data_IF_665093716550
#
_entry.id   IF_665093716550
#
_cell.length_a   1.000
_cell.length_b   1.000
_cell.length_c   1.000
_cell.angle_alpha   90.00
_cell.angle_beta   90.00
_cell.angle_gamma   90.00
#
_symmetry.space_group_name_H-M   'P 1'
#
loop_
_entity.id
_entity.type
_entity.pdbx_description
1 polymer ?
#
# COMPACT_ATOMS: atom_id res chain seq x y z
N UNK A 1 30.32 30.94 8.81
CA UNK A 1 29.47 29.88 7.70
C UNK A 1 29.80 28.49 7.48
N UNK A 2 30.83 28.34 7.39
CA UNK A 2 31.68 27.36 7.34
C UNK A 2 31.44 25.81 8.44
N UNK A 3 31.06 26.05 9.88
CA UNK A 3 30.84 25.17 10.33
C UNK A 3 29.43 25.04 10.76
N UNK A 4 28.29 26.22 10.08
CA UNK A 4 26.75 25.19 10.46
C UNK A 4 26.61 24.64 9.27
N UNK A 5 27.00 24.94 8.27
CA UNK A 5 26.78 24.02 6.75
C UNK A 5 27.44 23.16 7.26
N UNK A 6 28.54 22.35 7.70
CA UNK A 6 29.05 21.29 8.22
C UNK A 6 28.14 20.51 9.42
N UNK A 7 27.68 20.96 9.99
CA UNK A 7 27.07 21.02 11.46
C UNK A 7 25.56 20.15 10.33
N UNK A 8 24.48 21.44 9.94
CA UNK A 8 23.60 20.64 8.74
C UNK A 8 23.93 19.48 8.11
N UNK A 9 25.06 19.20 7.10
CA UNK A 9 24.73 18.34 6.45
C UNK A 9 25.48 16.96 7.69
N UNK A 10 25.84 17.47 8.43
CA UNK A 10 26.61 15.93 9.48
C UNK A 10 24.80 15.35 9.81
N UNK A 11 24.00 16.34 10.34
CA UNK A 11 22.49 15.71 10.91
C UNK A 11 21.82 15.54 9.90
N UNK A 12 21.73 15.87 8.78
CA UNK A 12 20.79 15.52 7.52
C UNK A 12 21.52 13.71 6.89
N UNK A 13 22.69 13.86 6.72
CA UNK A 13 23.62 12.92 6.88
C UNK A 13 22.85 11.45 7.70
N UNK A 14 23.20 11.47 9.19
CA UNK A 14 22.77 10.84 10.16
C UNK A 14 21.10 10.71 10.03
N UNK A 15 20.31 11.79 9.40
CA UNK A 15 19.21 11.63 9.55
C UNK A 15 18.23 10.67 8.27
N UNK A 16 19.42 10.79 7.11
CA UNK A 16 19.20 9.73 6.08
C UNK A 16 19.72 8.31 6.36
N UNK A 17 20.68 8.44 6.66
CA UNK A 17 21.45 6.47 7.59
C UNK A 17 20.08 6.58 8.06
N UNK A 18 19.33 6.90 9.35
CA UNK A 18 18.41 6.20 10.07
C UNK A 18 17.26 5.88 9.29
N UNK A 19 16.90 6.38 8.32
CA UNK A 19 15.64 5.87 7.38
C UNK A 19 15.90 4.58 6.96
N UNK A 20 17.48 4.08 7.44
CA UNK A 20 17.52 2.96 6.46
C UNK A 20 17.27 1.64 7.75
N UNK A 21 17.17 1.73 8.60
CA UNK A 21 17.32 1.26 10.01
C UNK A 21 15.98 0.02 9.66
N UNK A 22 15.03 0.17 9.10
CA UNK A 22 14.11 -1.00 9.15
C UNK A 22 14.63 -1.92 7.95
N UNK A 23 15.07 -1.62 7.11
CA UNK A 23 15.67 -2.37 5.91
C UNK A 23 16.50 -2.76 6.33
N UNK A 24 17.70 -2.95 7.03
CA UNK A 24 19.03 -3.14 7.73
C UNK A 24 18.12 -4.47 8.92
N UNK A 25 17.29 -4.11 9.13
CA UNK A 25 16.59 -4.92 10.44
C UNK A 25 15.80 -6.05 9.58
N UNK A 26 15.34 -6.00 8.55
CA UNK A 26 14.89 -7.04 7.75
C UNK A 26 15.50 -7.85 7.03
N UNK A 27 16.61 -7.29 6.21
CA UNK A 27 18.14 -8.03 5.69
C UNK A 27 18.77 -8.77 6.97
N UNK A 28 18.84 -8.41 8.15
CA UNK A 28 19.26 -9.34 9.33
C UNK A 28 18.67 -10.33 9.36
N UNK A 29 16.94 -10.06 9.70
CA UNK A 29 16.10 -11.08 10.27
C UNK A 29 16.20 -12.20 8.91
N UNK A 30 16.44 -11.58 7.34
CA UNK A 30 16.50 -12.80 6.21
C UNK A 30 17.93 -13.89 6.30
N UNK A 31 18.67 -12.53 6.65
CA UNK A 31 20.07 -13.46 6.58
C UNK A 31 20.02 -14.44 7.94
N UNK A 32 20.17 -13.86 9.12
CA UNK A 32 20.07 -15.34 10.37
C UNK A 32 19.11 -16.40 10.22
N UNK A 33 17.88 -15.69 8.99
CA UNK A 33 16.54 -17.14 8.83
C UNK A 33 17.84 -17.93 8.08
N UNK A 34 18.65 -17.42 7.06
CA UNK A 34 19.30 -18.56 6.44
C UNK A 34 19.95 -19.19 7.07
N UNK A 35 20.89 -18.77 8.00
CA UNK A 35 21.29 -19.53 8.90
C UNK A 35 20.71 -20.57 9.82
N UNK A 36 19.66 -19.88 10.50
CA UNK A 36 18.69 -20.81 11.21
C UNK A 36 18.15 -21.92 10.93
N UNK A 37 18.21 -21.71 8.91
CA UNK A 37 17.44 -23.12 8.31
C UNK A 37 18.26 -23.94 7.91
N UNK A 38 19.26 -23.74 7.25
CA UNK A 38 20.33 -24.10 6.21
C UNK A 38 20.91 -24.70 7.37
N UNK A 39 21.70 -23.84 8.42
CA UNK A 39 23.09 -24.31 8.91
C UNK A 39 22.55 -25.20 10.00
N UNK A 40 21.42 -24.81 11.16
CA UNK A 40 20.97 -25.48 11.72
C UNK A 40 19.89 -26.62 11.65
N UNK A 41 18.85 -26.12 10.85
CA UNK A 41 18.26 -27.19 11.24
C UNK A 41 18.26 -28.45 9.77
N UNK A 42 18.68 -27.82 8.70
CA UNK A 42 19.15 -29.04 7.55
C UNK A 42 20.27 -29.75 8.07
N UNK A 43 21.43 -29.20 7.75
CA UNK A 43 23.08 -29.74 8.41
C UNK A 43 23.63 -29.88 9.91
N UNK A 44 23.11 -29.19 10.92
CA UNK A 44 23.55 -29.77 12.04
C UNK A 44 22.28 -30.71 12.77
N UNK A 45 21.43 -30.58 12.35
CA UNK A 45 20.25 -31.84 12.71
C UNK A 45 20.22 -33.26 12.13
N UNK A 46 21.26 -33.61 11.43
CA UNK A 46 21.51 -34.47 10.37
C UNK A 46 20.66 -35.19 9.65
N UNK A 47 19.44 -34.28 9.41
CA UNK A 47 18.45 -34.72 8.28
C UNK A 47 18.43 -35.36 6.87
N UNK A 48 19.89 -35.46 7.09
CA UNK A 48 20.85 -35.70 5.59
C UNK A 48 20.82 -37.28 5.34
N UNK A 49 20.17 -37.59 6.16
CA UNK A 49 20.17 -39.49 6.26
C UNK A 49 19.68 -39.85 5.00
N UNK A 50 20.42 -39.92 4.04
CA UNK A 50 19.80 -41.09 2.52
C UNK A 50 18.55 -40.30 2.00
N UNK A 51 17.86 -39.66 2.02
CA UNK A 51 16.62 -39.03 1.78
C UNK A 51 16.32 -37.62 0.59
N UNK A 52 15.97 -38.37 -0.21
CA UNK A 52 15.63 -36.77 -1.30
C UNK A 52 14.18 -35.98 -1.17
N UNK A 53 13.86 -35.89 0.44
CA UNK A 53 13.19 -35.15 0.81
C UNK A 53 13.67 -33.40 1.10
N UNK A 54 14.90 -33.93 2.16
CA UNK A 54 15.91 -32.54 2.40
C UNK A 54 15.81 -32.27 1.60
N UNK A 55 16.90 -31.90 0.23
CA UNK A 55 16.94 -32.21 -0.81
C UNK A 55 16.11 -30.82 -1.53
N UNK A 56 14.89 -31.50 -1.73
CA UNK A 56 13.68 -30.92 -2.07
C UNK A 56 13.49 -29.42 -1.75
N UNK A 57 13.06 -29.44 -0.31
CA UNK A 57 13.32 -28.75 1.02
C UNK A 57 13.97 -27.40 0.63
N UNK A 58 15.25 -28.00 0.69
CA UNK A 58 16.35 -27.01 0.41
C UNK A 58 16.47 -26.08 -1.32
N UNK A 59 16.01 -26.89 -2.66
CA UNK A 59 15.90 -26.23 -3.65
C UNK A 59 14.55 -25.53 -3.55
N UNK A 60 13.67 -25.89 -2.58
CA UNK A 60 12.09 -25.04 -2.79
C UNK A 60 12.53 -23.30 -2.10
N UNK A 61 13.37 -24.03 -0.52
CA UNK A 61 13.71 -23.06 0.32
C UNK A 61 14.68 -21.76 -0.13
N UNK A 62 15.81 -21.80 -1.27
CA UNK A 62 16.36 -21.25 -2.24
C UNK A 62 15.91 -20.11 -3.57
N UNK A 63 14.59 -20.99 -3.79
CA UNK A 63 13.61 -20.39 -4.88
C UNK A 63 12.57 -19.41 -4.50
N UNK A 64 12.41 -19.58 -2.92
CA UNK A 64 12.05 -18.63 -2.53
C UNK A 64 12.18 -17.34 -2.16
N UNK A 65 13.38 -17.81 -1.26
CA UNK A 65 14.68 -16.66 -1.11
C UNK A 65 15.22 -16.03 -1.97
N UNK A 66 14.94 -16.19 -3.58
CA UNK A 66 15.63 -16.08 -4.83
C UNK A 66 14.35 -14.54 -5.16
N UNK A 67 13.32 -15.42 -4.95
CA UNK A 67 12.40 -14.56 -5.12
C UNK A 67 11.98 -13.38 -4.35
N UNK A 68 11.60 -13.55 -3.12
CA UNK A 68 11.95 -12.87 -1.74
C UNK A 68 12.99 -11.76 -1.81
N UNK A 69 14.25 -11.70 -1.92
CA UNK A 69 15.53 -10.67 -2.30
C UNK A 69 15.09 -9.97 -3.88
N UNK A 70 14.73 -10.81 -4.51
CA UNK A 70 14.75 -10.38 -5.97
C UNK A 70 13.46 -8.86 -5.61
N UNK A 71 12.21 -9.38 -5.44
CA UNK A 71 11.26 -8.83 -5.43
C UNK A 71 11.47 -7.54 -4.54
N UNK A 72 11.79 -7.70 -3.38
CA UNK A 72 12.59 -6.68 -1.98
C UNK A 72 13.16 -5.67 -2.56
N UNK A 73 14.52 -5.96 -3.45
CA UNK A 73 15.23 -5.29 -4.11
C UNK A 73 14.40 -3.97 -4.74
N UNK A 74 13.43 -5.36 -5.67
CA UNK A 74 13.08 -4.58 -6.82
C UNK A 74 12.34 -2.95 -6.07
N UNK A 75 11.57 -3.30 -5.01
CA UNK A 75 10.56 -2.48 -4.59
C UNK A 75 11.77 -1.34 -3.59
N UNK A 76 11.95 -1.53 -3.04
CA UNK A 76 13.46 -0.62 -2.44
C UNK A 76 14.33 0.17 -3.34
N UNK A 77 14.82 -0.58 -4.61
CA UNK A 77 16.06 0.41 -5.60
C UNK A 77 14.73 0.81 -6.80
N UNK A 78 13.48 0.36 -6.97
CA UNK A 78 12.93 0.95 -8.35
C UNK A 78 12.86 2.64 -7.83
N UNK A 79 13.27 3.72 -8.55
CA UNK A 79 13.16 5.03 -8.20
C UNK A 79 11.55 5.22 -8.41
N UNK A 80 11.24 6.41 -7.18
CA UNK A 80 9.63 6.94 -7.14
C UNK A 80 9.32 7.06 -8.51
N UNK A 81 8.08 7.19 -9.25
CA UNK A 81 7.80 7.52 -10.57
C UNK A 81 7.06 9.61 -9.67
N UNK A 82 7.79 10.01 -10.87
CA UNK A 82 7.70 11.41 -10.84
C UNK A 82 6.61 11.88 -11.83
N UNK A 83 6.10 13.13 -11.42
CA UNK A 83 5.61 13.88 -12.29
C UNK A 83 6.08 14.55 -13.78
N UNK A 84 5.73 14.00 -14.84
CA UNK A 84 6.26 14.81 -16.16
C UNK A 84 6.42 16.26 -15.98
N UNK A 85 6.95 16.81 -16.88
CA UNK A 85 7.43 18.45 -16.95
C UNK A 85 6.46 19.10 -17.73
N UNK A 86 5.16 18.22 -18.03
CA UNK A 86 3.77 19.24 -18.74
C UNK A 86 3.16 19.23 -17.56
N UNK A 87 3.28 18.98 -16.70
CA UNK A 87 2.39 19.25 -15.31
C UNK A 87 3.15 20.64 -14.85
N UNK A 88 3.86 20.90 -14.92
CA UNK A 88 4.71 22.03 -14.14
C UNK A 88 4.17 23.05 -14.87
N UNK A 89 3.87 24.77 -13.79
CA UNK A 89 3.31 25.83 -14.08
C UNK A 89 4.50 26.06 -15.31
N UNK A 90 4.44 26.89 -16.67
CA UNK A 90 5.23 27.78 -17.20
C UNK A 90 5.84 29.22 -15.83
N UNK A 91 6.76 29.58 -16.39
CA UNK A 91 7.33 31.00 -15.86
C UNK A 91 6.64 31.76 -15.96
N UNK A 92 5.57 32.19 -17.00
CA UNK A 92 4.91 32.92 -17.09
C UNK A 92 3.04 32.39 -16.22
N UNK A 93 3.21 31.83 -15.85
CA UNK A 93 1.66 31.11 -15.41
C UNK A 93 2.59 31.14 -13.84
N UNK A 94 3.45 30.81 -13.27
CA UNK A 94 4.24 30.71 -12.39
C UNK A 94 3.69 32.81 -11.71
N UNK A 95 4.49 33.34 -12.70
CA UNK A 95 4.10 34.87 -12.08
C UNK A 95 2.98 35.29 -11.84
N UNK A 96 2.63 34.91 -13.21
CA UNK A 96 0.80 35.44 -13.21
C UNK A 96 0.04 34.85 -12.03
N UNK A 97 0.33 33.46 -11.26
CA UNK A 97 -0.10 32.79 -9.58
C UNK A 97 0.43 33.54 -8.63
N UNK A 98 1.62 33.96 -8.59
CA UNK A 98 2.25 34.58 -7.57
C UNK A 98 1.70 36.09 -7.49
N UNK A 99 1.81 36.37 -8.78
CA UNK A 99 0.89 38.08 -8.47
C UNK A 99 -0.59 37.86 -8.10
N UNK A 100 -1.43 37.11 -8.51
CA UNK A 100 -2.90 36.70 -7.73
C UNK A 100 -3.32 36.99 -6.62
N UNK A 101 -3.73 37.95 -6.24
CA UNK A 101 -4.37 38.19 -4.94
C UNK A 101 -5.78 37.46 -4.83
N UNK A 102 -5.99 36.61 -3.37
CA UNK A 102 -6.85 35.90 -3.12
C UNK A 102 -7.33 34.24 -4.06
N UNK A 103 -7.99 33.68 -3.31
CA UNK A 103 -7.94 32.15 -3.84
C UNK A 103 -9.00 32.18 -4.71
N UNK A 104 -9.95 33.12 -5.15
CA UNK A 104 -10.47 32.76 -6.23
C UNK A 104 -9.42 33.24 -7.85
N UNK A 105 -8.54 34.19 -7.80
CA UNK A 105 -7.51 34.39 -8.85
C UNK A 105 -7.04 33.16 -8.88
N UNK A 106 -6.12 32.91 -7.98
CA UNK A 106 -5.40 31.72 -7.93
C UNK A 106 -6.07 30.00 -8.63
N UNK A 107 -7.31 29.90 -7.95
CA UNK A 107 -8.07 29.01 -8.72
C UNK A 107 -8.34 28.58 -10.26
N UNK A 108 -8.97 30.34 -10.70
CA UNK A 108 -9.11 30.27 -12.27
C UNK A 108 -7.81 29.71 -13.03
N UNK A 109 -6.62 30.26 -12.20
CA UNK A 109 -5.54 30.70 -13.23
C UNK A 109 -4.97 28.93 -13.54
N UNK A 110 -4.71 27.91 -11.97
CA UNK A 110 -4.91 26.72 -12.25
C UNK A 110 -5.87 25.98 -13.13
N UNK A 111 -7.49 26.47 -13.04
CA UNK A 111 -8.42 25.52 -14.10
C UNK A 111 -8.05 25.91 -15.29
N UNK A 112 -7.95 27.14 -15.57
CA UNK A 112 -7.42 27.40 -16.85
C UNK A 112 -5.87 26.43 -17.57
N UNK A 113 -4.89 26.25 -16.36
CA UNK A 113 -3.92 25.19 -16.76
C UNK A 113 -4.13 23.84 -16.99
N UNK A 114 -4.63 23.49 -16.04
CA UNK A 114 -5.48 22.22 -16.31
C UNK A 114 -6.51 21.79 -16.71
N UNK A 115 -6.86 22.79 -17.92
CA UNK A 115 -7.84 22.56 -19.05
C UNK A 115 -7.19 21.40 -20.58
N UNK A 116 -5.58 21.98 -20.44
CA UNK A 116 -4.91 21.34 -20.94
C UNK A 116 -4.37 19.89 -20.60
N UNK A 117 -4.75 19.38 -19.62
CA UNK A 117 -3.85 18.74 -18.91
C UNK A 117 -5.10 17.12 -18.66
N UNK A 118 -4.07 15.87 -19.15
CA UNK A 118 -4.93 14.88 -18.74
C UNK A 118 -4.94 14.53 -17.12
N UNK A 119 -5.92 15.16 -16.35
CA UNK A 119 -5.97 15.55 -15.17
C UNK A 119 -7.68 15.76 -14.80
N UNK A 120 -8.31 14.82 -14.45
CA UNK A 120 -9.64 14.68 -14.22
C UNK A 120 -10.44 14.75 -12.97
N UNK A 121 -9.47 14.59 -11.91
CA UNK A 121 -9.42 14.48 -10.48
C UNK A 121 -9.13 16.00 -9.88
N UNK A 122 -10.10 16.46 -8.86
CA UNK A 122 -10.42 17.71 -8.15
C UNK A 122 -10.45 17.57 -6.87
N UNK A 123 -10.14 18.80 -6.29
CA UNK A 123 -10.29 19.10 -4.85
C UNK A 123 -11.64 19.62 -4.68
N UNK A 124 -12.59 19.68 -3.72
CA UNK A 124 -13.53 20.68 -3.54
C UNK A 124 -13.84 22.15 -4.19
N UNK A 125 -12.50 22.44 -3.96
CA UNK A 125 -12.12 24.00 -4.47
C UNK A 125 -11.52 24.20 -5.96
N UNK A 126 -11.59 23.05 -6.94
CA UNK A 126 -10.71 23.87 -7.72
C UNK A 126 -9.68 22.16 -8.27
N UNK A 127 -8.97 22.41 -9.42
CA UNK A 127 -7.47 21.37 -9.96
C UNK A 127 -6.76 21.28 -8.31
N UNK A 128 -5.98 20.04 -8.45
CA UNK A 128 -5.29 19.42 -7.20
C UNK A 128 -3.88 20.18 -7.49
N UNK A 129 -3.58 21.09 -6.97
CA UNK A 129 -2.66 21.68 -7.09
C UNK A 129 -1.23 20.70 -5.97
N UNK A 130 0.29 21.29 -6.35
CA UNK A 130 1.38 20.98 -5.50
C UNK A 130 2.04 22.27 -5.17
N UNK A 131 2.17 23.33 -3.91
CA UNK A 131 2.54 24.12 -3.82
C UNK A 131 4.42 24.08 -4.02
N UNK A 132 4.26 22.59 -2.93
CA UNK A 132 5.91 22.59 -2.84
C UNK A 132 6.96 22.18 -3.73
N UNK A 133 5.98 21.64 -5.02
CA UNK A 133 6.53 21.29 -6.36
C UNK A 133 6.26 22.03 -7.57
N UNK A 134 5.57 22.47 -7.72
CA UNK A 134 5.01 23.61 -8.30
C UNK A 134 4.32 23.05 -9.71
N UNK A 135 3.63 22.32 -9.40
CA UNK A 135 2.82 21.41 -10.66
C UNK A 135 1.45 21.28 -10.13
N UNK A 136 0.79 20.90 -11.18
CA UNK A 136 -0.95 20.37 -11.40
C UNK A 136 -0.12 18.78 -10.68
N UNK A 137 -1.58 18.65 -10.19
CA UNK A 137 -1.04 16.98 -9.66
C UNK A 137 -1.80 15.89 -10.76
N UNK A 138 -0.79 15.02 -11.69
CA UNK A 138 -1.83 13.75 -12.43
C UNK A 138 -2.42 13.53 -11.22
N UNK A 139 -3.75 13.31 -11.83
CA UNK A 139 -4.87 11.40 -11.03
C UNK A 139 -3.63 10.62 -10.63
N UNK A 140 -4.62 10.48 -9.25
CA UNK A 140 -3.93 9.65 -8.47
C UNK A 140 -2.26 9.93 -7.47
N UNK A 141 -1.85 10.91 -8.22
CA UNK A 141 -0.46 11.28 -7.63
C UNK A 141 -0.59 12.01 -6.31
N UNK A 142 0.31 12.24 -5.52
CA UNK A 142 0.32 12.75 -3.67
C UNK A 142 1.57 13.03 -3.42
N UNK A 143 2.21 14.19 -2.99
CA UNK A 143 2.92 14.54 -2.84
C UNK A 143 3.62 13.91 -1.12
N UNK A 144 4.78 13.32 -1.16
CA UNK A 144 5.12 12.18 -0.10
C UNK A 144 5.99 13.47 0.51
N UNK A 145 5.65 13.86 1.66
CA UNK A 145 6.95 14.84 2.68
C UNK A 145 7.99 14.12 3.05
N UNK A 146 8.23 13.14 3.15
CA UNK A 146 8.97 12.04 3.30
C UNK A 146 10.62 11.82 2.13
N UNK A 147 9.70 11.69 1.22
CA UNK A 147 10.83 11.88 -0.19
C UNK A 147 10.63 13.17 -0.64
N UNK A 148 10.12 14.01 0.01
CA UNK A 148 9.78 15.24 -0.93
C UNK A 148 9.65 15.66 -2.20
N UNK A 149 8.77 14.47 -2.50
CA UNK A 149 8.70 14.65 -4.01
C UNK A 149 7.16 14.28 -4.39
N UNK A 150 6.24 14.60 -5.20
CA UNK A 150 5.48 14.26 -5.54
C UNK A 150 4.86 13.09 -6.65
N UNK A 151 4.39 11.56 -5.88
CA UNK A 151 4.86 10.42 -6.68
C UNK A 151 3.38 10.24 -6.99
N UNK A 152 3.26 9.09 -8.41
CA UNK A 152 2.79 8.83 -9.00
C UNK A 152 1.66 8.28 -8.94
N UNK A 153 0.39 7.66 -8.99
CA UNK A 153 -0.34 6.81 -8.48
C UNK A 153 0.12 6.26 -7.05
N UNK A 154 0.44 7.23 -6.14
CA UNK A 154 1.16 7.06 -4.35
C UNK A 154 -0.04 6.47 -3.77
N UNK A 155 0.75 5.12 -3.62
CA UNK A 155 0.08 4.45 -2.61
C UNK A 155 0.37 4.87 -1.21
N UNK A 156 1.80 4.31 -0.40
CA UNK A 156 2.36 4.92 0.94
C UNK A 156 3.38 5.25 0.79
N UNK A 157 4.07 5.87 1.75
CA UNK A 157 5.84 5.59 2.04
C UNK A 157 5.51 4.90 2.90
N UNK A 158 6.57 3.40 2.79
CA UNK A 158 6.82 2.48 3.60
C UNK A 158 8.66 2.79 4.03
N UNK A 159 8.58 2.46 5.63
CA UNK A 159 9.85 2.67 6.30
C UNK A 159 10.89 1.16 5.85
N UNK A 160 9.82 0.34 5.87
CA UNK A 160 10.27 -1.56 5.70
C UNK A 160 11.29 -1.27 4.45
N UNK A 161 10.83 -0.69 3.31
CA UNK A 161 11.59 -0.77 1.96
C UNK A 161 12.21 0.99 2.06
N UNK A 162 12.23 1.60 2.63
CA UNK A 162 12.82 3.10 2.42
C UNK A 162 12.51 3.66 1.25
N UNK A 163 11.51 3.64 0.39
CA UNK A 163 10.66 4.37 -0.31
C UNK A 163 9.17 4.34 -0.63
N UNK A 164 8.84 4.58 -1.54
CA UNK A 164 7.86 5.34 -1.46
C UNK A 164 7.11 4.12 -2.60
N UNK A 165 5.52 3.72 -2.10
CA UNK A 165 5.04 2.58 -2.75
C UNK A 165 4.42 3.36 -3.97
N UNK A 166 4.09 3.36 -5.19
CA UNK A 166 3.39 3.55 -6.48
C UNK A 166 3.60 3.34 -7.64
N UNK A 167 3.11 4.14 -8.52
CA UNK A 167 3.27 3.29 -10.12
C UNK A 167 4.46 2.35 -10.06
N UNK A 168 5.17 2.51 -10.08
CA UNK A 168 6.95 2.13 -11.06
C UNK A 168 7.14 0.91 -10.35
N UNK A 169 6.56 0.55 -8.66
CA UNK A 169 7.16 -0.52 -7.48
C UNK A 169 5.55 -0.91 -6.98
N UNK A 170 4.56 -0.31 -7.18
CA UNK A 170 3.54 -1.67 -6.59
C UNK A 170 3.18 -3.13 -6.87
N UNK A 171 3.62 -3.18 -8.32
CA UNK A 171 4.03 -4.99 -8.60
C UNK A 171 4.89 -5.62 -8.13
N UNK A 172 5.75 -5.01 -7.32
CA UNK A 172 6.88 -5.48 -6.86
C UNK A 172 6.44 -5.49 -5.50
N UNK A 173 5.86 -4.17 -4.79
CA UNK A 173 5.38 -4.53 -3.34
C UNK A 173 4.52 -5.56 -3.24
N UNK A 174 3.56 -5.93 -4.18
CA UNK A 174 2.63 -6.98 -4.43
C UNK A 174 3.65 -8.18 -3.87
N UNK A 175 4.29 -8.61 -4.77
CA UNK A 175 4.94 -9.90 -4.91
C UNK A 175 5.91 -10.03 -3.87
N UNK A 176 6.39 -8.79 -3.30
CA UNK A 176 6.93 -8.55 -1.81
C UNK A 176 6.71 -9.64 -0.76
N UNK A 177 5.68 -8.86 -0.68
CA UNK A 177 4.57 -9.23 0.80
C UNK A 177 3.75 -11.01 0.26
N UNK A 178 3.41 -10.84 -0.94
CA UNK A 178 3.37 -12.96 -1.27
C UNK A 178 4.13 -13.75 -1.33
N UNK A 179 5.94 -13.02 -1.55
CA UNK A 179 6.89 -14.20 -1.38
C UNK A 179 7.59 -13.80 0.33
N UNK A 180 7.26 -13.15 0.82
CA UNK A 180 7.58 -13.10 2.06
C UNK A 180 6.77 -13.83 3.02
N UNK A 181 5.44 -14.01 2.63
CA UNK A 181 4.70 -14.48 3.10
C UNK A 181 4.27 -16.33 2.70
N UNK A 182 4.60 -15.95 1.42
CA UNK A 182 4.91 -17.84 1.34
C UNK A 182 5.93 -18.31 2.05
N UNK A 183 7.33 -17.58 1.95
CA UNK A 183 8.71 -17.93 2.95
C UNK A 183 8.33 -18.36 4.21
N UNK A 184 7.84 -17.55 4.97
CA UNK A 184 7.52 -17.33 6.22
C UNK A 184 6.40 -18.68 6.25
N UNK A 185 5.66 -19.24 5.79
CA UNK A 185 4.59 -20.38 6.44
C UNK A 185 5.76 -21.39 5.77
N UNK A 186 6.45 -21.49 4.28
CA UNK A 186 6.82 -22.80 4.21
C UNK A 186 7.88 -23.08 5.46
N UNK A 187 8.73 -22.14 5.87
CA UNK A 187 9.77 -22.15 7.18
C UNK A 187 9.24 -22.82 8.43
N UNK A 188 7.85 -22.39 8.51
CA UNK A 188 7.06 -22.54 9.70
C UNK A 188 6.68 -24.33 9.31
N UNK A 189 6.27 -24.31 8.52
CA UNK A 189 5.92 -25.67 8.20
C UNK A 189 6.82 -26.98 8.54
N UNK A 190 8.01 -26.26 7.73
CA UNK A 190 9.37 -27.34 7.66
C UNK A 190 9.73 -27.30 8.51
N UNK A 191 9.43 -26.70 10.08
CA UNK A 191 10.61 -26.17 11.00
C UNK A 191 9.22 -27.16 12.46
N UNK A 192 8.37 -27.20 11.94
CA UNK A 192 7.26 -27.90 13.00
C UNK A 192 7.38 -28.96 13.71
N UNK A 193 8.21 -30.16 12.91
CA UNK A 193 8.45 -31.29 13.67
C UNK A 193 9.70 -31.43 14.37
N UNK A 194 10.55 -30.20 13.95
CA UNK A 194 11.82 -29.99 14.87
C UNK A 194 10.82 -29.29 16.31
N UNK A 195 10.36 -28.35 16.18
CA UNK A 195 9.57 -27.92 17.25
C UNK A 195 8.84 -28.80 17.99
N UNK A 196 7.92 -29.43 17.52
CA UNK A 196 7.29 -30.92 18.26
C UNK A 196 8.56 -31.62 19.04
N UNK A 197 9.20 -32.18 18.27
CA UNK A 197 10.59 -32.93 18.54
C UNK A 197 11.30 -32.24 19.85
N UNK A 198 11.90 -30.55 19.99
CA UNK A 198 12.00 -30.41 21.21
C UNK A 198 10.87 -29.81 22.28
N UNK A 199 10.20 -30.03 22.44
CA UNK A 199 8.89 -30.40 23.17
C UNK A 199 9.14 -31.97 24.05
N UNK A 200 8.91 -32.69 23.12
CA UNK A 200 8.35 -34.22 22.88
C UNK A 200 10.18 -34.94 23.85
N UNK A 201 11.15 -34.30 23.43
CA UNK A 201 12.32 -35.42 24.03
C UNK A 201 13.62 -34.10 24.25
N UNK A 202 13.12 -33.36 25.55
CA UNK A 202 14.27 -32.10 25.79
C UNK A 202 15.61 -32.98 25.79
N UNK A 203 15.77 -34.24 26.17
CA UNK A 203 17.22 -34.69 26.52
C UNK A 203 18.39 -34.78 25.21
N UNK A 204 17.46 -35.28 23.93
CA UNK A 204 18.05 -35.58 22.51
C UNK A 204 18.47 -33.94 21.68
N UNK A 205 18.05 -33.03 22.01
CA UNK A 205 18.09 -32.13 21.37
C UNK A 205 18.98 -30.96 22.03
N UNK A 206 20.35 -31.29 21.74
CA UNK A 206 21.58 -30.68 22.30
C UNK A 206 22.15 -29.80 21.52
N UNK A 207 22.78 -28.43 22.30
CA UNK A 207 23.33 -27.25 21.29
C UNK A 207 22.63 -25.72 21.18
N UNK A 208 23.50 -25.45 21.00
CA UNK A 208 23.19 -23.70 20.45
C UNK A 208 21.94 -23.68 19.64
N UNK A 209 21.96 -24.95 18.53
CA UNK A 209 21.27 -24.54 17.31
C UNK A 209 19.58 -25.01 18.13
N UNK A 210 19.18 -25.25 19.14
CA UNK A 210 18.30 -25.76 19.11
C UNK A 210 17.36 -24.26 19.36
N UNK A 211 17.48 -23.37 19.79
CA UNK A 211 17.50 -22.12 20.33
C UNK A 211 16.89 -21.46 19.05
N UNK A 212 17.99 -21.45 17.80
CA UNK A 212 17.92 -20.95 16.29
C UNK A 212 16.90 -21.35 16.10
N UNK A 213 16.21 -22.52 15.83
CA UNK A 213 15.34 -23.21 15.28
C UNK A 213 14.12 -22.96 16.13
N UNK A 214 13.71 -22.74 17.22
CA UNK A 214 12.86 -22.94 17.95
C UNK A 214 12.51 -20.81 17.70
N UNK A 215 13.27 -19.73 17.63
CA UNK A 215 13.14 -18.83 17.59
C UNK A 215 12.32 -18.56 15.83
N UNK A 216 13.16 -19.59 15.10
CA UNK A 216 12.80 -19.24 13.85
C UNK A 216 11.60 -19.41 13.41
N UNK A 217 10.70 -20.99 14.21
CA UNK A 217 9.30 -21.42 13.99
C UNK A 217 8.76 -20.03 14.76
N UNK A 218 8.68 -19.62 15.54
CA UNK A 218 7.80 -18.21 16.01
C UNK A 218 8.09 -17.04 15.08
N UNK A 219 9.03 -16.18 15.02
CA UNK A 219 9.17 -15.25 13.75
C UNK A 219 8.45 -15.72 13.05
N UNK A 220 8.69 -17.02 12.25
CA UNK A 220 7.82 -17.06 10.60
C UNK A 220 6.26 -17.16 10.47
N UNK A 221 6.02 -17.41 12.14
CA UNK A 221 4.21 -17.54 12.25
C UNK A 221 4.26 -16.36 12.61
N UNK A 222 4.70 -14.86 13.70
CA UNK A 222 4.31 -13.96 13.56
C UNK A 222 4.72 -12.81 12.19
N UNK A 223 5.19 -13.06 11.95
CA UNK A 223 5.93 -12.69 10.38
C UNK A 223 4.08 -12.88 9.44
N UNK A 224 4.14 -14.44 9.51
CA UNK A 224 2.74 -14.81 8.44
C UNK A 224 1.24 -14.11 8.86
N UNK A 225 1.46 -14.04 10.30
CA UNK A 225 -0.13 -13.28 10.70
C UNK A 225 0.08 -12.08 9.91
N UNK A 226 0.84 -11.20 10.26
CA UNK A 226 0.80 -9.44 9.72
C UNK A 226 1.03 -9.87 8.31
N UNK A 227 1.75 -10.58 7.51
CA UNK A 227 2.11 -10.60 6.19
C UNK A 227 0.50 -11.01 5.31
N UNK A 228 -0.09 -12.14 5.83
CA UNK A 228 -1.29 -12.23 5.26
C UNK A 228 -2.26 -11.39 4.85
N UNK A 229 -2.73 -10.84 6.49
CA UNK A 229 -3.29 -9.12 6.61
C UNK A 229 -3.15 -8.50 5.35
N UNK A 230 -1.97 -7.48 5.50
CA UNK A 230 -1.85 -6.45 4.95
C UNK A 230 -1.60 -6.94 3.11
N UNK A 231 -0.80 -8.31 2.60
CA UNK A 231 -1.12 -9.09 1.21
C UNK A 231 -2.42 -9.10 0.79
N UNK A 232 -3.19 -9.46 1.79
CA UNK A 232 -4.54 -9.85 1.63
C UNK A 232 -5.73 -7.85 0.97
N UNK A 233 -5.30 -7.51 1.76
CA UNK A 233 -6.11 -5.76 2.09
C UNK A 233 -5.65 -5.25 0.23
N UNK A 234 -4.02 -5.48 0.55
CA UNK A 234 -3.52 -5.12 -0.99
C UNK A 234 -3.84 -5.64 -2.41
N UNK A 235 -3.76 -7.44 -2.24
CA UNK A 235 -4.83 -7.63 -3.13
C UNK A 235 -6.58 -7.39 -3.15
N UNK A 236 -7.01 -6.92 -2.27
CA UNK A 236 -8.37 -6.14 -2.60
C UNK A 236 -8.27 -5.13 -2.90
N UNK A 237 -7.22 -4.12 -2.47
CA UNK A 237 -6.80 -3.18 -3.66
C UNK A 237 -6.74 -3.09 -4.95
N UNK A 238 -5.98 -4.12 -5.37
CA UNK A 238 -5.69 -4.46 -6.96
C UNK A 238 -6.84 -4.48 -7.24
N UNK A 239 -7.58 -5.37 -6.98
CA UNK A 239 -8.74 -6.12 -7.53
C UNK A 239 -10.29 -5.06 -7.60
N UNK A 240 -9.66 -3.90 -7.07
CA UNK A 240 -10.51 -2.76 -7.21
C UNK A 240 -10.18 -1.50 -7.83
N UNK A 241 -8.88 -1.45 -7.99
CA UNK A 241 -8.23 -0.30 -8.96
C UNK A 241 -7.71 0.88 -7.43
N UNK A 242 -7.93 0.33 -6.40
CA UNK A 242 -7.53 1.64 -5.32
C UNK A 242 -6.31 1.58 -4.74
N UNK A 243 -5.76 2.71 -4.72
CA UNK A 243 -4.50 3.24 -3.54
C UNK A 243 -4.80 2.77 -2.51
N UNK A 244 -3.77 2.59 -1.44
CA UNK A 244 -4.74 2.58 -0.06
C UNK A 244 -5.16 4.66 0.31
N UNK A 245 -4.63 5.25 -0.43
CA UNK A 245 -5.15 6.80 -0.58
C UNK A 245 -6.58 7.37 -0.41
N UNK A 246 -7.08 5.69 -1.98
CA UNK A 246 -8.04 6.03 -2.34
C UNK A 246 -8.95 5.34 -1.63
N UNK A 247 -8.55 4.34 -0.96
CA UNK A 247 -9.47 3.55 -0.16
C UNK A 247 -10.08 4.63 0.98
N UNK A 248 -9.12 5.26 1.77
CA UNK A 248 -9.58 5.84 2.80
C UNK A 248 -10.40 7.59 2.05
N UNK A 249 -9.70 8.05 1.21
CA UNK A 249 -10.66 9.31 0.66
C UNK A 249 -11.08 8.73 -0.69
N UNK A 250 -12.06 9.23 -1.07
CA UNK A 250 -12.61 8.68 -2.24
C UNK A 250 -12.20 9.89 -2.97
N UNK A 251 -11.88 9.37 -4.32
CA UNK A 251 -11.66 11.00 -5.59
C UNK A 251 -12.51 11.64 -5.72
N UNK A 252 -12.40 12.79 -6.04
CA UNK A 252 -13.12 13.90 -6.57
C UNK A 252 -13.16 14.04 -8.36
N UNK A 253 -14.53 13.13 -8.79
CA UNK A 253 -14.45 13.41 -10.23
C UNK A 253 -15.41 14.78 -10.65
N UNK A 254 -15.61 15.47 -11.50
CA UNK A 254 -16.52 16.65 -12.26
C UNK A 254 -18.19 16.04 -11.37
N UNK A 255 -17.95 14.60 -11.78
CA UNK A 255 -19.13 14.12 -11.54
C UNK A 255 -19.59 14.16 -9.66
N UNK A 256 -18.66 14.00 -9.20
CA UNK A 256 -18.54 13.97 -7.43
C UNK A 256 -17.76 12.96 -6.78
N UNK A 257 -17.98 12.52 -5.43
CA UNK A 257 -16.76 11.58 -5.14
C UNK A 257 -17.37 10.63 -5.99
N UNK A 258 -16.11 9.58 -6.17
CA UNK A 258 -16.70 8.42 -6.76
C UNK A 258 -15.00 7.28 -6.36
N UNK A 259 -15.64 5.97 -5.37
CA UNK A 259 -14.41 5.53 -5.12
C UNK A 259 -14.09 4.05 -6.00
N UNK A 260 -15.10 4.26 -6.84
CA UNK A 260 -15.14 2.81 -7.88
C UNK A 260 -14.55 3.94 -9.40
N UNK A 261 -14.49 5.19 -9.34
CA UNK A 261 -13.97 6.06 -11.06
C UNK A 261 -12.84 5.53 -11.81
N UNK A 262 -12.43 4.56 -11.30
CA UNK A 262 -10.59 3.88 -11.72
C UNK A 262 -11.36 2.52 -12.40
N UNK A 263 -12.11 2.09 -11.47
CA UNK A 263 -12.56 0.36 -11.64
C UNK A 263 -13.09 -0.21 -12.83
N UNK A 264 -12.11 -0.75 -13.41
CA UNK A 264 -12.74 -1.67 -15.16
C UNK A 264 -12.93 -2.92 -14.26
N UNK A 265 -13.38 -3.28 -13.58
CA UNK A 265 -13.57 -5.02 -13.10
C UNK A 265 -12.66 -5.54 -12.84
N UNK A 266 -12.25 -6.52 -12.09
CA UNK A 266 -11.32 -7.26 -11.17
C UNK A 266 -9.99 -7.82 -12.08
N UNK A 267 -10.68 -8.72 -12.97
CA UNK A 267 -9.31 -8.82 -14.21
C UNK A 267 -8.88 -7.78 -14.89
N UNK A 268 -9.70 -6.74 -15.20
CA UNK A 268 -8.64 -5.59 -15.92
C UNK A 268 -7.91 -4.85 -14.95
N UNK A 269 -8.41 -4.73 -13.43
CA UNK A 269 -7.81 -3.86 -12.54
C UNK A 269 -6.53 -4.97 -12.23
N UNK A 270 -6.05 -6.20 -12.28
CA UNK A 270 -5.21 -7.09 -12.09
C UNK A 270 -4.12 -6.59 -13.24
N UNK A 271 -4.42 -6.99 -14.43
CA UNK A 271 -3.89 -6.47 -15.47
C UNK A 271 -3.60 -5.13 -15.37
N UNK A 272 -4.09 -4.25 -14.99
CA UNK A 272 -3.17 -2.61 -14.95
C UNK A 272 -2.35 -2.60 -14.06
N UNK A 273 -2.07 -3.88 -12.97
CA UNK A 273 -0.74 -3.81 -12.51
C UNK A 273 0.15 -4.71 -12.88
N UNK A 274 -0.56 -5.95 -13.21
CA UNK A 274 0.26 -7.24 -13.48
C UNK A 274 1.03 -7.32 -14.94
N UNK A 275 0.41 -6.41 -15.67
CA UNK A 275 0.08 -6.81 -17.25
C UNK A 275 -0.52 -7.62 -17.60
N UNK A 276 -0.38 -7.62 -19.12
CA UNK A 276 -1.00 -8.37 -20.25
C UNK A 276 -0.58 -10.06 -20.56
N UNK A 277 0.91 -10.07 -20.42
CA UNK A 277 1.62 -11.67 -20.33
C UNK A 277 1.39 -12.15 -18.89
N UNK A 278 1.30 -13.42 -19.11
CA UNK A 278 0.72 -13.81 -18.06
C UNK A 278 1.60 -14.67 -16.96
N UNK A 279 2.67 -14.94 -17.97
CA UNK A 279 4.02 -15.53 -17.50
C UNK A 279 4.84 -14.69 -16.54
N UNK A 280 4.82 -13.61 -17.06
CA UNK A 280 5.81 -12.28 -16.08
C UNK A 280 4.64 -11.88 -14.59
N UNK A 281 3.81 -12.43 -14.49
CA UNK A 281 3.18 -11.90 -12.94
C UNK A 281 3.61 -12.50 -11.98
N UNK A 282 4.04 -13.60 -11.64
CA UNK A 282 5.31 -14.17 -10.59
C UNK A 282 6.41 -13.56 -10.31
N UNK A 283 6.66 -12.86 -11.47
CA UNK A 283 8.37 -12.19 -11.55
C UNK A 283 8.42 -10.89 -11.46
N UNK A 284 9.52 -10.45 -10.64
CA UNK A 284 9.67 -8.49 -10.31
C UNK A 284 10.45 -8.12 -11.30
N UNK A 285 9.40 -8.00 -12.70
CA UNK A 285 9.53 -7.61 -13.72
C UNK A 285 8.34 -6.29 -13.73
N UNK A 286 8.93 -4.73 -14.36
CA UNK A 286 7.98 -3.94 -14.18
C UNK A 286 7.04 -4.05 -15.49
N UNK A 287 5.68 -4.23 -15.33
CA UNK A 287 4.82 -4.76 -16.69
C UNK A 287 3.34 -4.15 -16.53
N UNK A 288 3.58 -3.13 -15.11
CA UNK A 288 2.11 -2.38 -15.31
C UNK A 288 1.85 -1.44 -16.08
N UNK A 289 0.95 -1.46 -16.44
CA UNK A 289 0.03 -0.61 -17.91
C UNK A 289 0.01 0.73 -17.39
N UNK A 290 -0.40 1.40 -18.69
CA UNK A 290 -0.18 3.06 -18.17
C UNK A 290 0.93 3.87 -18.41
N UNK A 291 1.33 4.97 -18.24
CA UNK A 291 1.82 5.98 -18.13
C UNK A 291 2.29 5.97 -16.50
N UNK A 292 1.45 6.15 -15.79
CA UNK A 292 1.74 6.34 -14.25
C UNK A 292 0.80 7.68 -14.10
N UNK A 293 0.05 8.57 -14.99
CA UNK A 293 -0.07 9.45 -15.14
C UNK A 293 -1.75 10.21 -16.08
N UNK A 294 -1.75 8.81 -16.40
CA UNK A 294 -3.02 9.18 -17.37
C UNK A 294 -3.92 7.24 -16.85
N UNK A 295 -4.65 7.65 -16.32
CA UNK A 295 -5.63 6.20 -15.73
C UNK A 295 -7.24 5.81 -16.57
N UNK A 296 -7.01 5.19 -17.36
CA UNK A 296 -8.46 4.58 -17.48
C UNK A 296 -9.67 4.75 -16.40
N UNK A 297 -10.95 5.07 -16.65
CA UNK A 297 -11.94 5.45 -16.20
C UNK A 297 -12.84 4.37 -16.54
N UNK A 298 -13.86 4.05 -15.30
CA UNK A 298 -15.01 2.89 -15.49
C UNK A 298 -15.89 3.57 -16.46
N UNK A 299 -16.06 3.28 -17.65
CA UNK A 299 -17.08 4.16 -18.52
C UNK A 299 -18.56 3.57 -17.80
N UNK A 300 -19.12 5.11 -17.74
CA UNK A 300 -20.72 5.02 -17.39
C UNK A 300 -21.15 4.52 -18.34
N UNK A 301 -21.98 3.42 -18.58
CA UNK A 301 -22.85 3.32 -19.62
C UNK A 301 -24.08 4.07 -19.44
N UNK A 302 -24.11 4.78 -19.51
CA UNK A 302 -25.69 6.05 -19.33
C UNK A 302 -27.12 5.74 -18.99
N UNK A 303 -26.87 3.87 -19.65
CA UNK A 303 -27.78 3.13 -19.72
C UNK A 303 -27.87 2.30 -18.19
N UNK A 304 -27.06 2.59 -17.76
CA UNK A 304 -27.57 1.42 -16.39
C UNK A 304 -27.88 2.63 -15.37
N UNK A 305 -27.32 3.83 -14.91
CA UNK A 305 -27.63 4.83 -13.54
C UNK A 305 -29.22 5.19 -14.03
N UNK A 306 -29.80 5.23 -15.46
CA UNK A 306 -31.29 6.02 -15.85
C UNK A 306 -32.08 4.26 -14.87
N UNK A 307 -31.60 3.06 -14.87
CA UNK A 307 -32.71 2.56 -14.07
C UNK A 307 -32.30 2.37 -12.68
N UNK A 308 -31.15 2.63 -12.41
CA UNK A 308 -31.15 2.72 -10.42
C UNK A 308 -30.84 3.72 -10.25
N UNK A 309 -30.59 5.22 -10.75
CA UNK A 309 -31.33 6.32 -10.30
C UNK A 309 -32.70 6.70 -10.09
N UNK A 310 -33.41 5.72 -11.03
CA UNK A 310 -35.32 6.21 -10.69
C UNK A 310 -35.12 5.07 -9.26
N UNK A 311 -34.29 4.49 -8.87
CA UNK A 311 -34.70 3.26 -8.16
C UNK A 311 -34.22 4.03 -6.66
N UNK A 312 -32.65 4.40 -7.20
CA UNK A 312 -32.39 5.39 -5.66
C UNK A 312 -33.07 6.33 -4.79
N UNK A 313 -33.60 7.00 -5.71
CA UNK A 313 -34.20 8.88 -6.05
C UNK A 313 -35.78 7.97 -4.81
N UNK A 314 -36.44 6.92 -5.65
CA UNK A 314 -37.55 6.14 -4.91
C UNK A 314 -37.31 5.93 -3.71
N UNK A 315 -36.48 4.94 -3.13
CA UNK A 315 -35.45 5.16 -2.36
C UNK A 315 -35.48 5.74 -0.87
N UNK A 316 -35.19 6.91 -1.54
CA UNK A 316 -35.19 8.63 -0.74
C UNK A 316 -36.32 8.93 -0.23
N UNK A 317 -37.34 8.77 -1.33
CA UNK A 317 -38.49 9.31 -1.43
C UNK A 317 -39.46 8.73 -0.13
N UNK A 318 -39.47 7.39 -0.27
CA UNK A 318 -39.92 6.27 0.26
C UNK A 318 -39.50 6.42 1.88
N UNK A 319 -38.12 6.87 2.01
CA UNK A 319 -37.34 6.69 3.52
C UNK A 319 -37.68 7.77 3.90
N UNK A 320 -38.40 9.13 3.51
CA UNK A 320 -38.57 10.20 4.26
C UNK A 320 -39.89 10.44 4.73
N UNK A 321 -40.65 10.38 3.88
CA UNK A 321 -42.14 10.14 3.79
C UNK A 321 -42.95 9.28 5.31
N UNK A 322 -41.70 7.88 6.24
CA UNK A 322 -42.00 7.12 7.19
C UNK A 322 -41.70 8.05 8.15
N UNK A 323 -41.15 9.03 7.78
CA UNK A 323 -40.52 9.90 9.37
C UNK A 323 -41.01 11.00 9.89
N UNK A 324 -42.59 11.82 9.11
CA UNK A 324 -43.15 12.90 9.41
C UNK A 324 -44.59 12.16 9.78
N UNK A 325 -44.66 11.39 9.85
CA UNK A 325 -46.24 10.60 10.92
C UNK A 325 -46.00 10.50 11.90
N UNK A 326 -44.94 9.98 12.60
CA UNK A 326 -44.81 9.99 14.21
C UNK A 326 -44.79 10.99 15.60
N UNK A 327 -44.31 12.40 14.99
CA UNK A 327 -44.42 13.14 15.58
C UNK A 327 -45.76 13.98 16.18
N UNK A 328 -47.05 13.50 15.74
CA UNK A 328 -48.26 14.02 16.58
C UNK A 328 -49.27 12.63 16.88
N UNK A 329 -48.86 12.22 18.12
CA UNK A 329 -50.53 12.25 19.08
C UNK A 329 -49.98 11.54 20.44
N UNK A 330 -50.92 12.80 20.93
CA UNK A 330 -50.71 13.37 22.48
C UNK A 330 -51.81 12.64 23.08
N UNK A 331 -50.98 11.23 23.69
CA UNK A 331 -51.62 10.88 24.63
C UNK A 331 -50.67 9.87 25.04
N UNK A 332 -49.82 9.78 26.18
CA UNK A 332 -49.44 9.00 27.44
C UNK A 332 -48.79 9.76 28.67
N UNK A 333 -49.61 9.91 29.29
CA UNK A 333 -48.92 10.57 30.82
C UNK A 333 -48.89 9.56 31.91
N UNK A 334 -47.30 9.43 32.06
CA UNK A 334 -47.09 8.47 33.50
C UNK A 334 -46.19 9.10 34.21
N UNK A 335 -46.64 9.67 35.62
CA UNK A 335 -45.46 10.36 36.48
C UNK A 335 -44.19 9.30 36.86
N UNK A 336 -43.99 10.22 36.85
CA UNK A 336 -42.03 9.95 38.33
C UNK A 336 -42.08 10.58 39.30
N UNK A 337 -42.37 9.76 40.80
CA UNK A 337 -42.38 10.84 41.78
C UNK A 337 -41.07 10.60 42.40
N UNK A 338 -40.69 11.66 42.81
CA UNK A 338 -39.08 11.91 43.48
C UNK A 338 -38.35 11.17 44.89
N UNK A 339 -37.26 10.48 44.56
CA UNK A 339 -36.22 11.31 45.98
C UNK A 339 -35.50 10.42 46.41
N UNK A 340 -34.17 10.84 47.12
CA UNK A 340 -33.15 10.28 47.70
C UNK A 340 -31.89 9.42 47.28
N UNK A 341 -30.93 10.69 46.92
CA UNK A 341 -29.54 11.11 47.54
C UNK A 341 -29.08 10.00 48.30
N UNK A 342 -27.90 10.94 48.24
CA UNK A 342 -26.71 9.91 48.60
C UNK A 342 -25.46 8.62 48.59
N UNK A 343 -24.46 8.46 47.99
CA UNK A 343 -23.36 7.96 48.97
C UNK A 343 -22.26 8.27 47.89
#
# INVERSE_FOLDING_TARGET
>A
MAGVNKFVNSCVACGNALKWIPVVFIVTVIVWSYYAYVVQLCFSNNKFDCSIFPVFYLVIYHVLLVMLGWSYWQTIFTPVGTVPKQFRLSAADLERFEQAEGLEAHQQILEQIARNLPALTRTPIGPRYCEKCVHIKPDRCHHCSVCGVCVTKMDHHCPWVNNCVGFKNYKFFILFLGYAFIYCIFVAFTSLPYFIQFWKVPNEVSGTGRFHVLFLFFVSIMFSISLVSLWGYHIYLVLHNRSTLEAFRAPIFRSGPDKDGFNLGKYNNFVEVFGDRKSYWLLPIFTSMGDGVTFPQRHMDEDEDSLLGVRSQRWMEEGGAENTRLENNPYHVVNLDPLVQTA
#
